data_IF_594984029862
#
_entry.id   IF_594984029862
#
_cell.length_a   1.000
_cell.length_b   1.000
_cell.length_c   1.000
_cell.angle_alpha   90.00
_cell.angle_beta   90.00
_cell.angle_gamma   90.00
#
_symmetry.space_group_name_H-M   'P 1'
#
loop_
_entity.id
_entity.type
_entity.pdbx_description
1 polymer ?
#
# COMPACT_ATOMS: atom_id res chain seq x y z
N UNK A 1 25.64 19.78 -25.03
CA UNK A 1 25.71 20.15 -23.77
C UNK A 1 26.45 20.75 -23.25
N UNK A 2 28.05 20.97 -22.97
CA UNK A 2 28.68 21.95 -21.95
C UNK A 2 28.50 23.18 -22.57
N UNK A 3 28.36 23.45 -23.90
CA UNK A 3 27.96 24.85 -24.40
C UNK A 3 26.77 25.43 -24.01
N UNK A 4 25.52 24.11 -24.18
CA UNK A 4 24.26 24.71 -23.26
C UNK A 4 24.16 25.07 -22.33
N UNK A 5 25.20 24.36 -21.35
CA UNK A 5 25.38 24.03 -19.49
C UNK A 5 26.06 25.54 -19.27
N UNK A 6 27.02 25.71 -20.35
CA UNK A 6 27.51 27.53 -20.00
C UNK A 6 26.31 28.22 -19.85
N UNK A 7 25.73 28.46 -20.98
CA UNK A 7 24.98 29.55 -21.85
C UNK A 7 23.46 29.44 -20.50
N UNK A 8 22.94 28.64 -19.92
CA UNK A 8 22.15 28.39 -19.20
C UNK A 8 22.59 29.52 -17.73
N UNK A 9 23.98 28.66 -17.30
CA UNK A 9 24.42 29.38 -16.14
C UNK A 9 24.96 30.62 -16.22
N UNK A 10 25.25 31.35 -16.82
CA UNK A 10 25.79 32.48 -17.25
C UNK A 10 24.37 33.56 -17.15
N UNK A 11 22.82 32.81 -17.32
CA UNK A 11 21.99 33.60 -17.45
C UNK A 11 20.92 33.79 -15.96
N UNK A 12 21.33 32.38 -15.29
CA UNK A 12 20.33 31.76 -13.97
C UNK A 12 21.53 31.95 -12.79
N UNK A 13 22.91 32.14 -13.02
CA UNK A 13 23.57 31.76 -11.81
C UNK A 13 23.44 32.71 -10.58
N UNK A 14 22.73 34.04 -10.56
CA UNK A 14 22.48 34.66 -9.90
C UNK A 14 21.22 34.63 -9.39
N UNK A 15 19.98 34.40 -9.72
CA UNK A 15 18.80 34.11 -9.26
C UNK A 15 19.04 32.69 -8.70
N UNK A 16 19.52 31.51 -9.32
CA UNK A 16 19.88 30.18 -8.97
C UNK A 16 20.61 30.22 -7.67
N UNK A 17 21.76 31.33 -7.19
CA UNK A 17 22.14 31.36 -5.67
C UNK A 17 21.18 31.75 -4.68
N UNK A 18 20.39 32.79 -5.35
CA UNK A 18 19.61 33.36 -4.20
C UNK A 18 18.66 32.43 -4.15
N UNK A 19 18.06 30.99 -4.89
CA UNK A 19 17.54 30.07 -4.68
C UNK A 19 17.99 29.50 -3.52
N UNK A 20 19.55 28.95 -3.71
CA UNK A 20 20.15 27.88 -2.82
C UNK A 20 20.59 28.68 -1.48
N UNK A 21 20.22 30.31 -1.11
CA UNK A 21 20.59 31.27 0.27
C UNK A 21 19.35 30.80 0.82
N UNK A 22 17.74 30.46 -0.23
CA UNK A 22 16.32 30.45 1.09
C UNK A 22 16.23 28.83 0.84
N UNK A 23 17.08 27.63 0.28
CA UNK A 23 17.40 26.45 0.31
C UNK A 23 17.88 26.56 1.80
N UNK A 24 19.10 26.94 1.77
CA UNK A 24 20.21 26.77 3.30
C UNK A 24 19.15 27.47 4.49
N UNK A 25 18.59 28.49 4.53
CA UNK A 25 18.51 29.86 5.15
C UNK A 25 16.73 28.58 5.76
N UNK A 26 16.51 28.24 5.13
CA UNK A 26 14.84 26.56 5.13
C UNK A 26 14.95 25.78 5.98
N UNK A 27 16.46 25.49 5.70
CA UNK A 27 16.88 23.99 6.10
C UNK A 27 17.22 24.71 8.14
N UNK A 28 18.36 25.20 7.88
CA UNK A 28 18.52 25.60 9.04
C UNK A 28 17.61 26.14 10.13
N UNK A 29 16.22 26.61 9.54
CA UNK A 29 14.95 27.16 10.31
C UNK A 29 14.63 26.18 11.07
N UNK A 30 14.44 24.77 9.85
CA UNK A 30 13.65 23.72 10.23
C UNK A 30 14.41 22.73 11.44
N UNK A 31 15.80 22.91 11.56
CA UNK A 31 16.65 22.38 12.39
C UNK A 31 16.65 23.05 14.14
N UNK A 32 15.93 24.38 14.15
CA UNK A 32 16.08 24.63 15.23
C UNK A 32 14.26 24.83 15.77
N UNK A 33 13.27 24.92 15.02
CA UNK A 33 12.14 24.62 15.22
C UNK A 33 11.78 23.20 16.30
N UNK A 34 11.48 23.61 18.13
CA UNK A 34 10.88 22.47 19.00
C UNK A 34 9.59 22.19 18.61
N UNK A 35 9.27 20.94 18.37
CA UNK A 35 8.16 20.03 17.94
C UNK A 35 6.82 20.69 18.65
N UNK A 36 5.84 21.64 18.05
CA UNK A 36 4.62 21.58 18.27
C UNK A 36 4.02 20.41 17.09
N UNK A 37 2.75 19.55 17.57
CA UNK A 37 1.84 18.60 16.63
C UNK A 37 2.18 18.45 15.23
N UNK A 38 1.99 20.07 14.84
CA UNK A 38 1.97 20.54 13.34
C UNK A 38 3.02 20.34 12.74
N UNK A 39 4.38 20.80 13.51
CA UNK A 39 5.57 20.63 13.14
C UNK A 39 6.44 19.18 12.79
N UNK A 40 5.72 18.29 13.23
CA UNK A 40 6.46 17.30 13.32
C UNK A 40 6.39 16.63 11.86
N UNK A 41 5.15 16.35 11.65
CA UNK A 41 4.87 15.48 10.60
C UNK A 41 5.56 15.77 8.97
N UNK A 42 5.57 17.29 8.68
CA UNK A 42 5.85 17.84 7.64
C UNK A 42 7.68 18.16 7.60
N UNK A 43 7.85 18.83 9.15
CA UNK A 43 9.26 19.59 9.25
C UNK A 43 9.99 18.83 9.81
N UNK A 44 9.59 17.66 10.02
CA UNK A 44 10.84 16.44 10.88
C UNK A 44 11.01 15.76 10.15
N UNK A 45 11.12 15.58 8.39
CA UNK A 45 11.64 14.89 7.69
C UNK A 45 13.62 15.20 7.50
N UNK A 46 14.31 14.47 7.07
CA UNK A 46 15.42 14.69 6.66
C UNK A 46 15.76 15.71 5.87
N UNK A 47 16.76 16.17 5.63
CA UNK A 47 17.38 17.09 4.23
C UNK A 47 17.39 15.95 3.59
N UNK A 48 17.98 14.91 3.26
CA UNK A 48 18.59 13.91 2.13
C UNK A 48 17.01 13.47 1.76
N UNK A 49 16.10 13.02 2.48
CA UNK A 49 14.99 12.78 2.43
C UNK A 49 13.80 13.77 1.51
N UNK A 50 14.13 14.88 2.22
CA UNK A 50 13.25 16.03 1.44
C UNK A 50 13.86 15.92 -0.36
N UNK A 51 15.24 16.02 -0.47
CA UNK A 51 16.38 16.08 -1.70
C UNK A 51 15.87 14.60 -2.70
N UNK A 52 15.61 13.63 -1.83
CA UNK A 52 15.46 12.67 -2.92
C UNK A 52 13.84 12.36 -3.46
N UNK A 53 12.78 12.89 -2.75
CA UNK A 53 11.67 13.05 -3.58
C UNK A 53 11.58 14.07 -4.34
N UNK A 54 12.99 15.07 -5.03
CA UNK A 54 12.77 15.36 -6.07
C UNK A 54 14.27 15.01 -6.81
N UNK A 55 14.45 13.78 -6.54
CA UNK A 55 15.55 13.26 -7.47
C UNK A 55 17.26 14.17 -7.09
N UNK A 56 17.30 15.08 -5.75
CA UNK A 56 18.30 16.01 -6.01
C UNK A 56 19.23 15.05 -4.99
N UNK A 57 20.55 14.91 -5.22
CA UNK A 57 21.57 15.21 -4.13
C UNK A 57 22.13 16.35 -3.96
N UNK A 58 23.21 16.79 -2.94
CA UNK A 58 24.09 17.72 -2.98
C UNK A 58 24.58 17.80 -4.22
N UNK A 59 25.31 17.00 -5.28
CA UNK A 59 25.75 17.28 -6.02
C UNK A 59 24.89 17.71 -7.49
N UNK A 60 24.08 17.09 -7.59
CA UNK A 60 22.69 17.77 -8.65
C UNK A 60 22.17 18.79 -8.33
N UNK A 61 22.14 19.23 -6.62
CA UNK A 61 21.52 20.72 -6.82
C UNK A 61 22.99 21.52 -7.25
N UNK A 62 23.83 21.74 -7.04
CA UNK A 62 24.97 22.33 -7.56
C UNK A 62 25.04 22.21 -9.13
N UNK A 63 24.36 20.93 -10.36
CA UNK A 63 24.31 21.23 -11.74
C UNK A 63 23.13 22.04 -12.09
N UNK A 64 23.09 22.97 -12.78
CA UNK A 64 22.02 23.61 -13.76
C UNK A 64 21.10 23.14 -14.26
N UNK A 65 21.91 21.76 -14.98
CA UNK A 65 20.83 20.96 -15.93
C UNK A 65 19.82 20.51 -14.84
N UNK A 66 19.89 20.58 -13.65
CA UNK A 66 18.95 19.66 -12.54
C UNK A 66 17.89 21.18 -11.91
N UNK A 67 17.75 22.20 -12.96
CA UNK A 67 17.26 23.70 -12.93
C UNK A 67 15.41 23.36 -12.61
N UNK A 68 15.07 22.36 -13.09
CA UNK A 68 14.04 21.56 -13.03
C UNK A 68 13.15 21.10 -11.76
N UNK A 69 13.81 20.80 -11.10
CA UNK A 69 13.85 19.70 -10.04
C UNK A 69 14.13 20.34 -8.85
N UNK A 70 15.23 21.38 -9.12
CA UNK A 70 15.70 22.33 -8.34
C UNK A 70 14.38 23.70 -8.19
N UNK A 71 13.65 23.64 -8.80
CA UNK A 71 12.34 24.64 -8.80
C UNK A 71 11.23 23.97 -8.36
N UNK A 72 10.93 22.70 -8.56
CA UNK A 72 10.42 21.78 -8.37
C UNK A 72 10.62 21.56 -6.38
N UNK A 73 11.70 21.32 -5.86
CA UNK A 73 12.04 21.85 -4.44
C UNK A 73 11.85 23.21 -3.84
N UNK A 74 11.72 24.44 -4.61
CA UNK A 74 11.98 25.58 -4.69
C UNK A 74 10.04 25.88 -4.43
N UNK A 75 9.71 25.24 -5.03
CA UNK A 75 7.85 25.03 -4.98
C UNK A 75 7.16 24.42 -3.90
N UNK A 76 8.10 23.20 -3.31
CA UNK A 76 7.82 22.70 -2.43
C UNK A 76 7.83 23.59 -0.89
N UNK A 77 9.44 24.39 -0.91
CA UNK A 77 9.17 25.21 0.25
C UNK A 77 8.40 26.74 0.28
N UNK A 78 8.04 26.97 -0.46
CA UNK A 78 7.39 27.96 -0.57
C UNK A 78 5.79 27.72 -0.36
N UNK A 79 5.76 26.61 -0.49
CA UNK A 79 3.97 26.22 0.04
C UNK A 79 4.55 26.17 1.25
N UNK A 80 5.20 25.02 1.51
CA UNK A 80 5.35 24.94 3.50
C UNK A 80 5.10 26.46 4.18
N UNK A 81 6.21 27.58 3.53
CA UNK A 81 6.21 28.27 4.10
C UNK A 81 4.79 29.71 4.13
N UNK A 82 3.75 29.09 3.34
CA UNK A 82 2.27 29.83 3.24
C UNK A 82 1.18 28.77 4.07
N UNK A 83 1.45 27.37 4.19
CA UNK A 83 0.46 26.63 4.38
C UNK A 83 0.48 26.43 5.97
N UNK A 84 1.61 26.44 6.86
CA UNK A 84 2.15 26.26 7.64
C UNK A 84 2.00 27.24 9.01
N UNK A 85 2.34 28.63 8.57
CA UNK A 85 2.55 29.87 9.41
C UNK A 85 1.61 30.51 8.62
N UNK A 86 1.30 31.74 9.91
CA UNK A 86 0.70 32.65 10.25
C UNK A 86 1.72 33.97 9.23
N UNK A 87 0.93 34.66 8.46
CA UNK A 87 1.82 35.96 8.25
C UNK A 87 2.68 36.46 8.53
N UNK A 88 2.35 36.58 9.91
CA UNK A 88 3.67 37.46 11.03
C UNK A 88 4.76 36.17 11.38
N UNK A 89 4.71 35.48 10.91
CA UNK A 89 5.53 34.21 11.92
C UNK A 89 6.74 34.25 11.45
N UNK A 90 7.65 34.08 12.90
CA UNK A 90 9.35 34.41 12.50
C UNK A 90 9.50 33.23 13.51
N UNK A 91 10.30 32.93 12.63
CA UNK A 91 11.04 31.55 13.23
C UNK A 91 13.01 32.00 13.15
N UNK A 92 13.09 32.19 14.68
CA UNK A 92 14.30 32.60 14.81
C UNK A 92 15.31 33.52 13.56
N UNK A 93 14.64 34.53 13.29
CA UNK A 93 14.92 35.39 12.23
C UNK A 93 14.55 34.66 10.48
N UNK A 94 13.62 34.12 10.68
CA UNK A 94 13.15 33.43 9.21
C UNK A 94 12.00 33.92 9.64
N UNK A 95 11.62 35.05 8.36
CA UNK A 95 10.47 35.46 8.12
C UNK A 95 9.47 34.17 6.95
N UNK A 96 8.61 33.63 7.21
CA UNK A 96 8.44 32.46 6.62
C UNK A 96 7.51 32.92 4.67
N UNK A 97 6.78 34.42 5.50
CA UNK A 97 6.12 35.00 4.10
C UNK A 97 6.90 35.57 3.33
N UNK A 98 8.28 36.27 3.95
CA UNK A 98 8.59 36.61 3.17
C UNK A 98 9.28 35.83 2.16
N UNK A 99 10.32 35.08 2.96
CA UNK A 99 10.77 33.84 2.19
C UNK A 99 10.19 33.27 1.15
N UNK A 100 8.52 33.07 1.13
CA UNK A 100 7.79 32.60 0.65
C UNK A 100 7.92 32.85 -0.90
N UNK A 101 7.26 34.45 -0.05
CA UNK A 101 7.38 35.05 -1.72
C UNK A 101 8.46 35.35 -1.95
N UNK A 102 9.62 35.22 -1.68
CA UNK A 102 10.79 36.23 -2.73
C UNK A 102 11.35 34.47 -3.41
N UNK A 103 11.26 32.92 -2.88
CA UNK A 103 10.90 31.95 -4.21
C UNK A 103 10.06 31.88 -4.79
N UNK A 104 8.78 32.55 -4.24
CA UNK A 104 7.94 32.89 -5.80
C UNK A 104 8.07 33.42 -6.94
N UNK A 105 8.87 34.89 -6.34
CA UNK A 105 9.19 35.62 -7.11
C UNK A 105 11.02 34.74 -8.64
N UNK A 106 11.43 34.34 -7.64
CA UNK A 106 12.65 33.16 -8.30
C UNK A 106 12.25 32.27 -9.04
N UNK A 107 11.21 31.46 -8.46
CA UNK A 107 10.41 30.42 -9.22
C UNK A 107 9.91 30.83 -10.81
N UNK A 108 9.63 32.57 -10.61
CA UNK A 108 8.58 32.78 -12.04
C UNK A 108 9.88 33.34 -13.04
N UNK A 109 10.98 33.63 -12.32
CA UNK A 109 12.13 34.09 -12.71
C UNK A 109 12.95 33.24 -13.65
N UNK A 110 13.15 32.14 -13.11
CA UNK A 110 13.99 30.73 -13.50
C UNK A 110 12.64 29.63 -14.56
N UNK A 111 11.78 29.86 -14.10
CA UNK A 111 10.58 29.16 -15.01
C UNK A 111 11.07 28.78 -16.35
N UNK A 112 11.09 29.77 -17.33
CA UNK A 112 11.27 30.16 -18.45
C UNK A 112 12.67 29.30 -19.01
N UNK A 113 14.09 29.43 -18.02
CA UNK A 113 15.08 28.35 -18.16
C UNK A 113 15.14 26.99 -18.07
N UNK A 114 14.04 26.83 -17.20
CA UNK A 114 13.99 25.21 -16.41
C UNK A 114 12.68 24.79 -17.96
N UNK A 115 12.26 25.08 -18.29
CA UNK A 115 11.41 24.90 -19.65
C UNK A 115 11.95 24.76 -21.29
N UNK A 116 13.32 25.37 -20.80
CA UNK A 116 14.50 25.38 -21.95
C UNK A 116 14.97 24.06 -21.47
N UNK A 117 15.46 24.08 -20.27
CA UNK A 117 16.79 22.78 -20.36
C UNK A 117 15.67 21.42 -20.67
N UNK A 118 14.22 21.64 -19.75
CA UNK A 118 13.48 20.27 -20.43
C UNK A 118 13.33 20.03 -22.11
N UNK A 119 12.95 21.28 -22.48
CA UNK A 119 13.54 20.92 -24.01
C UNK A 119 14.42 20.29 -24.61
N UNK A 120 15.41 21.06 -24.36
CA UNK A 120 16.90 20.57 -24.60
C UNK A 120 17.53 18.88 -24.36
N UNK A 121 16.63 19.06 -23.17
CA UNK A 121 16.78 17.34 -22.79
C UNK A 121 16.02 17.03 -23.61
N UNK A 122 14.62 16.91 -23.79
CA UNK A 122 13.96 16.16 -24.77
C UNK A 122 14.18 16.25 -26.08
N UNK A 123 14.81 17.33 -27.10
CA UNK A 123 15.58 17.18 -28.17
C UNK A 123 16.83 16.43 -28.24
N UNK A 124 17.25 16.67 -27.50
CA UNK A 124 18.60 15.54 -27.03
C UNK A 124 18.40 13.85 -26.90
N UNK A 125 17.33 13.72 -26.32
CA UNK A 125 16.57 12.30 -26.47
C UNK A 125 15.78 11.83 -27.99
N UNK A 126 15.48 13.31 -28.45
CA UNK A 126 14.66 12.67 -29.58
C UNK A 126 16.27 12.16 -30.67
N UNK A 127 16.78 13.30 -30.75
CA UNK A 127 18.37 12.99 -32.01
C UNK A 127 18.92 11.92 -31.49
N UNK A 128 18.65 11.51 -30.46
CA UNK A 128 19.47 10.32 -30.39
C UNK A 128 18.67 9.20 -30.66
N UNK A 129 17.16 8.89 -30.46
CA UNK A 129 16.72 8.22 -30.97
C UNK A 129 16.63 8.41 -32.47
N UNK A 130 16.55 9.23 -33.18
CA UNK A 130 17.16 8.98 -34.58
C UNK A 130 18.23 8.83 -35.31
N UNK A 131 19.25 8.63 -34.58
CA UNK A 131 20.20 8.09 -34.78
C UNK A 131 20.54 6.10 -34.53
N UNK A 132 20.35 6.18 -33.29
CA UNK A 132 20.36 5.07 -33.04
C UNK A 132 19.31 3.57 -33.24
N UNK A 133 17.84 4.18 -34.14
CA UNK A 133 16.95 3.68 -34.78
C UNK A 133 17.50 2.39 -35.50
N UNK A 134 18.95 2.81 -35.96
CA UNK A 134 19.81 1.74 -36.90
C UNK A 134 20.27 0.19 -35.64
N UNK A 135 20.65 0.08 -34.60
CA UNK A 135 21.29 -0.95 -33.64
C UNK A 135 20.60 -0.24 -32.12
N UNK A 136 19.72 -0.43 -31.79
CA UNK A 136 19.19 -0.71 -30.33
C UNK A 136 18.31 -2.17 -30.26
N UNK A 137 19.21 -2.94 -29.58
CA UNK A 137 18.32 -4.36 -29.26
C UNK A 137 17.54 -3.24 -28.14
N UNK A 138 16.31 -3.51 -28.19
CA UNK A 138 15.28 -3.53 -27.68
C UNK A 138 15.47 -4.06 -26.37
N UNK A 139 16.42 -3.69 -25.33
CA UNK A 139 16.55 -3.92 -23.88
C UNK A 139 14.53 -3.94 -23.07
N UNK A 140 14.82 -5.38 -22.58
CA UNK A 140 13.09 -5.77 -22.40
C UNK A 140 12.92 -5.07 -21.21
N UNK A 141 12.41 -3.97 -20.70
CA UNK A 141 12.19 -3.48 -18.96
C UNK A 141 11.82 -4.80 -18.06
N UNK A 142 11.49 -5.42 -18.56
CA UNK A 142 11.36 -7.62 -17.54
C UNK A 142 12.18 -8.00 -18.66
N UNK A 143 12.78 -8.23 -18.30
CA UNK A 143 13.62 -9.69 -19.16
C UNK A 143 13.12 -11.15 -18.57
N UNK A 144 12.58 -11.47 -17.10
CA UNK A 144 12.55 -13.11 -16.90
C UNK A 144 11.18 -13.18 -18.13
N UNK A 145 11.82 -14.85 -18.17
CA UNK A 145 10.39 -15.31 -18.95
C UNK A 145 9.45 -16.02 -17.66
N UNK A 146 8.09 -16.18 -17.24
CA UNK A 146 7.44 -15.88 -16.57
C UNK A 146 7.11 -17.86 -16.87
N UNK A 147 7.09 -18.66 -17.79
CA UNK A 147 6.44 -19.37 -18.37
C UNK A 147 7.71 -20.23 -17.78
N UNK A 148 8.97 -20.31 -17.66
CA UNK A 148 9.75 -21.27 -16.94
C UNK A 148 9.45 -21.40 -15.68
N UNK A 149 8.57 -20.53 -15.07
CA UNK A 149 8.08 -20.88 -13.49
C UNK A 149 7.14 -21.36 -13.51
N UNK A 150 6.54 -21.84 -14.85
CA UNK A 150 4.86 -21.94 -14.31
C UNK A 150 3.67 -21.29 -14.88
N UNK A 151 4.26 -20.01 -14.93
CA UNK A 151 3.18 -18.82 -15.06
C UNK A 151 3.04 -18.10 -16.57
N UNK A 152 2.56 -19.12 -17.58
CA UNK A 152 2.57 -18.30 -18.43
C UNK A 152 0.88 -17.69 -18.99
N UNK A 153 0.39 -17.56 -18.61
CA UNK A 153 -0.22 -16.36 -18.65
C UNK A 153 -0.07 -14.73 -18.09
N UNK A 154 1.12 -14.55 -17.49
CA UNK A 154 1.97 -13.47 -17.12
C UNK A 154 2.46 -13.06 -18.49
N UNK A 155 2.58 -13.54 -19.60
CA UNK A 155 3.36 -13.17 -20.94
C UNK A 155 2.48 -12.07 -21.82
N UNK A 156 1.62 -12.01 -21.53
CA UNK A 156 1.00 -11.02 -22.31
C UNK A 156 0.58 -9.64 -21.66
N UNK A 157 0.99 -10.35 -19.89
CA UNK A 157 0.84 -8.85 -19.45
C UNK A 157 2.57 -8.08 -18.99
N UNK A 158 3.61 -9.39 -19.07
CA UNK A 158 4.79 -8.80 -19.06
C UNK A 158 5.04 -7.95 -20.44
N UNK A 159 4.70 -8.41 -21.05
CA UNK A 159 4.48 -7.71 -23.14
C UNK A 159 3.96 -6.33 -23.17
N UNK A 160 2.89 -6.33 -22.52
CA UNK A 160 2.19 -5.08 -22.04
C UNK A 160 3.29 -4.18 -20.90
N UNK A 161 3.72 -4.72 -20.15
CA UNK A 161 4.45 -4.00 -19.41
C UNK A 161 6.05 -3.67 -20.24
N UNK A 162 6.56 -4.13 -21.11
CA UNK A 162 7.40 -3.82 -21.97
C UNK A 162 7.40 -2.85 -22.98
N UNK A 163 6.18 -3.10 -23.89
CA UNK A 163 5.56 -2.15 -24.60
C UNK A 163 5.64 -0.77 -23.91
N UNK A 164 4.64 -0.83 -23.45
CA UNK A 164 4.40 0.46 -22.28
C UNK A 164 6.02 1.31 -21.87
N UNK A 165 7.09 0.85 -21.83
CA UNK A 165 8.05 1.37 -21.04
C UNK A 165 8.87 1.74 -22.32
N UNK A 166 8.78 1.58 -23.28
CA UNK A 166 9.38 1.55 -23.92
C UNK A 166 8.69 3.04 -24.89
N UNK A 167 7.19 3.18 -25.15
CA UNK A 167 6.26 3.99 -25.85
C UNK A 167 6.24 5.28 -24.90
N UNK A 168 6.64 6.37 -24.97
CA UNK A 168 6.29 7.40 -24.21
C UNK A 168 4.82 8.31 -23.52
N UNK A 169 4.51 7.92 -24.61
CA UNK A 169 2.82 8.16 -24.38
C UNK A 169 1.99 7.58 -23.61
N UNK A 170 2.48 6.67 -23.16
CA UNK A 170 1.78 5.28 -22.20
C UNK A 170 2.75 5.28 -21.11
N UNK A 171 3.92 5.39 -20.53
CA UNK A 171 4.59 5.19 -19.97
C UNK A 171 4.57 5.79 -18.60
N UNK A 172 3.60 6.49 -18.58
CA UNK A 172 2.53 6.82 -17.30
C UNK A 172 2.14 5.62 -16.29
N UNK A 173 2.18 4.87 -17.25
CA UNK A 173 0.86 3.74 -16.91
C UNK A 173 1.88 2.71 -16.01
N UNK A 174 3.30 2.70 -16.96
CA UNK A 174 4.50 2.10 -15.60
C UNK A 174 3.82 1.60 -14.42
N UNK A 175 3.96 2.29 -13.41
CA UNK A 175 4.06 2.26 -12.02
C UNK A 175 3.29 1.61 -11.84
N UNK A 176 1.94 1.88 -12.01
CA UNK A 176 0.68 1.37 -12.38
C UNK A 176 0.88 -0.25 -12.13
N UNK A 177 1.28 -0.55 -13.92
CA UNK A 177 1.63 -1.11 -14.06
C UNK A 177 2.54 -2.94 -13.09
N UNK A 178 3.70 -2.07 -12.66
CA UNK A 178 4.33 -3.09 -11.62
C UNK A 178 3.36 -3.01 -10.52
N UNK A 179 2.98 -2.30 -9.81
CA UNK A 179 2.50 -2.37 -9.05
C UNK A 179 1.83 -3.77 -8.77
N UNK A 180 0.74 -3.66 -10.08
CA UNK A 180 -0.50 -4.19 -10.09
C UNK A 180 0.31 -6.13 -10.67
N UNK A 181 1.40 -6.43 -11.22
CA UNK A 181 2.48 -7.26 -11.24
C UNK A 181 3.50 -7.95 -9.86
N UNK A 182 3.49 -7.21 -9.10
CA UNK A 182 4.03 -7.71 -7.87
C UNK A 182 2.90 -7.90 -6.51
N UNK A 183 1.44 -6.75 -7.18
CA UNK A 183 0.61 -7.38 -6.14
C UNK A 183 -0.03 -9.07 -6.45
N UNK A 184 0.18 -9.09 -7.82
CA UNK A 184 -0.65 -10.30 -8.22
C UNK A 184 0.50 -11.47 -8.25
N UNK A 185 1.83 -11.17 -8.32
CA UNK A 185 3.23 -12.27 -8.26
C UNK A 185 3.04 -12.31 -6.62
N UNK A 186 2.74 -11.53 -5.32
CA UNK A 186 2.66 -12.06 -3.86
C UNK A 186 1.00 -12.61 -3.87
N UNK A 187 0.24 -12.56 -4.40
CA UNK A 187 -0.61 -13.04 -4.10
C UNK A 187 -0.94 -14.81 -4.80
N UNK A 188 -0.45 -14.84 -5.77
CA UNK A 188 0.32 -16.34 -6.50
C UNK A 188 0.88 -17.30 -5.55
N UNK A 189 2.04 -16.74 -4.85
CA UNK A 189 3.25 -17.37 -3.86
C UNK A 189 2.38 -17.56 -3.12
N UNK A 190 1.56 -16.50 -1.81
CA UNK A 190 0.30 -17.27 -0.99
C UNK A 190 -0.58 -18.49 -1.46
N UNK A 191 -1.13 -18.38 -2.58
CA UNK A 191 -2.42 -19.42 -2.94
C UNK A 191 -1.79 -20.47 -3.48
N UNK A 192 -0.40 -20.66 -4.06
CA UNK A 192 -0.19 -22.07 -4.73
C UNK A 192 0.64 -22.70 -3.19
N UNK A 193 1.26 -21.98 -2.48
CA UNK A 193 2.19 -21.73 -1.41
C UNK A 193 1.48 -22.10 0.03
N UNK A 194 0.55 -21.93 -0.01
CA UNK A 194 0.06 -21.91 2.13
C UNK A 194 -0.51 -23.17 1.24
N UNK A 195 -0.90 -23.64 2.75
CA UNK A 195 -2.70 -24.67 2.77
C UNK A 195 -3.75 -23.76 2.85
N UNK A 196 -5.10 -24.78 2.32
CA UNK A 196 -6.52 -23.72 2.27
C UNK A 196 -6.51 -23.21 3.82
N UNK A 197 -6.19 -23.58 4.96
CA UNK A 197 -6.50 -23.03 5.85
C UNK A 197 -6.67 -22.06 5.89
N UNK A 198 -5.19 -20.85 5.57
CA UNK A 198 -4.40 -19.96 5.86
C UNK A 198 -5.19 -19.49 4.18
N UNK A 199 -5.96 -19.31 3.85
CA UNK A 199 -6.60 -18.84 2.51
C UNK A 199 -7.36 -17.18 2.82
N UNK A 200 -7.96 -17.13 4.01
CA UNK A 200 -7.90 -15.68 4.75
C UNK A 200 -6.61 -14.46 5.09
N UNK A 201 -5.71 -14.96 4.89
CA UNK A 201 -4.39 -14.54 4.70
C UNK A 201 -4.23 -13.31 3.70
N UNK A 202 -4.36 -14.11 2.66
CA UNK A 202 -4.09 -13.26 1.63
C UNK A 202 -4.97 -12.73 0.48
N UNK A 203 -6.46 -14.13 0.53
CA UNK A 203 -7.75 -13.99 0.11
C UNK A 203 -8.87 -13.28 0.85
N UNK A 204 -9.73 -12.01 0.70
CA UNK A 204 -11.02 -11.70 0.99
C UNK A 204 -11.96 -12.36 0.76
N UNK A 205 -12.53 -13.57 1.33
CA UNK A 205 -13.35 -14.39 1.02
C UNK A 205 -15.08 -13.65 0.82
N UNK A 206 -15.11 -12.88 1.53
CA UNK A 206 -16.10 -11.90 1.62
C UNK A 206 -16.25 -10.87 0.08
N UNK A 207 -14.84 -10.64 -0.36
CA UNK A 207 -15.29 -9.44 -1.13
C UNK A 207 -15.01 -10.00 -2.85
N UNK A 208 -14.04 -11.46 -2.92
CA UNK A 208 -14.44 -12.36 -3.78
C UNK A 208 -12.74 -11.90 -4.49
N UNK A 209 -11.81 -11.33 -3.84
CA UNK A 209 -10.89 -10.88 -4.07
C UNK A 209 -9.33 -10.53 -3.30
N UNK A 210 -8.31 -10.84 -4.03
CA UNK A 210 -7.29 -11.19 -3.30
C UNK A 210 -7.26 -9.91 -2.09
N UNK A 211 -6.41 -9.72 -1.07
CA UNK A 211 -6.23 -8.22 -0.40
C UNK A 211 -4.80 -7.41 -0.68
N UNK A 212 -5.35 -6.39 -0.82
CA UNK A 212 -4.38 -5.16 -1.28
C UNK A 212 -3.02 -5.78 -0.86
N UNK A 213 -2.18 -4.61 -1.85
CA UNK A 213 -0.54 -4.81 -1.96
C UNK A 213 0.29 -5.04 -0.66
N UNK A 214 -0.55 -3.89 0.39
CA UNK A 214 0.57 -3.51 1.49
C UNK A 214 -0.12 -4.28 2.46
N UNK A 215 -1.33 -5.05 2.40
CA UNK A 215 -1.38 -6.46 3.51
C UNK A 215 -0.52 -7.64 2.93
N UNK A 216 -0.53 -7.75 1.52
CA UNK A 216 0.31 -8.89 1.18
C UNK A 216 1.90 -9.02 1.31
N UNK A 217 2.44 -7.39 1.18
CA UNK A 217 3.54 -7.21 1.73
C UNK A 217 3.94 -7.27 3.21
N UNK A 218 2.72 -7.39 4.08
CA UNK A 218 2.88 -7.27 5.81
C UNK A 218 2.71 -8.93 6.06
N UNK A 219 2.00 -9.65 4.56
CA UNK A 219 1.48 -10.92 5.33
C UNK A 219 3.69 -12.09 4.74
N UNK A 220 4.03 -11.27 3.74
CA UNK A 220 5.41 -11.53 3.67
C UNK A 220 6.47 -11.50 4.65
N UNK A 221 6.29 -10.30 4.89
CA UNK A 221 6.86 -9.80 6.20
C UNK A 221 6.96 -10.62 7.67
N UNK A 222 5.64 -11.41 7.96
CA UNK A 222 5.55 -12.20 8.93
C UNK A 222 5.99 -13.08 8.62
N UNK A 223 5.65 -14.41 7.35
CA UNK A 223 5.75 -15.43 6.71
C UNK A 223 7.43 -15.50 6.94
N UNK A 224 8.26 -14.66 6.46
CA UNK A 224 9.50 -14.47 6.76
C UNK A 224 10.70 -14.56 7.45
N UNK A 225 9.55 -14.77 8.83
CA UNK A 225 9.74 -15.26 10.56
C UNK A 225 9.37 -16.23 10.93
N UNK A 226 8.80 -17.13 10.19
CA UNK A 226 8.09 -18.63 9.96
C UNK A 226 9.39 -19.16 9.72
N UNK A 227 9.52 -20.58 10.86
CA UNK A 227 10.55 -21.45 10.59
C UNK A 227 10.44 -22.63 9.21
N UNK A 228 9.26 -22.48 8.96
CA UNK A 228 8.51 -23.38 7.66
C UNK A 228 9.10 -22.59 6.73
N UNK A 229 8.36 -22.02 6.42
CA UNK A 229 8.27 -20.72 5.45
C UNK A 229 9.64 -20.46 4.80
N UNK A 230 10.55 -20.14 5.81
CA UNK A 230 12.04 -19.85 5.61
C UNK A 230 13.01 -20.68 4.80
N UNK A 231 12.57 -21.78 4.85
CA UNK A 231 13.14 -23.15 4.44
C UNK A 231 12.99 -22.93 2.74
N UNK A 232 12.21 -22.49 2.59
CA UNK A 232 11.76 -22.49 0.89
C UNK A 232 11.99 -20.82 0.60
N UNK A 233 12.13 -19.73 1.38
CA UNK A 233 12.36 -18.46 0.77
C UNK A 233 13.96 -18.58 0.79
N UNK A 234 14.62 -19.22 1.26
CA UNK A 234 16.32 -19.67 1.63
C UNK A 234 16.69 -17.98 1.98
N UNK A 235 16.23 -17.35 3.00
CA UNK A 235 16.83 -15.52 3.11
C UNK A 235 16.61 -14.88 1.84
N UNK A 236 16.31 -15.34 1.00
CA UNK A 236 16.03 -14.35 -0.40
C UNK A 236 14.95 -13.29 -0.27
N UNK A 237 14.14 -13.09 0.94
CA UNK A 237 13.38 -11.95 1.44
C UNK A 237 14.11 -11.75 2.34
N UNK A 238 14.37 -10.29 2.30
CA UNK A 238 14.81 -9.74 3.19
C UNK A 238 14.61 -8.43 3.28
N UNK A 239 14.92 -7.74 4.26
CA UNK A 239 14.89 -6.21 4.56
C UNK A 239 14.71 -5.61 3.12
N UNK A 240 15.91 -5.15 1.87
CA UNK A 240 15.83 -4.96 1.02
C UNK A 240 14.63 -5.17 0.13
N UNK A 241 14.50 -6.54 0.00
CA UNK A 241 12.97 -6.67 -1.08
C UNK A 241 12.34 -6.31 -0.59
N UNK A 242 12.21 -6.47 0.66
CA UNK A 242 10.28 -5.61 0.95
C UNK A 242 10.55 -4.30 1.02
N UNK A 243 11.54 -3.81 1.20
CA UNK A 243 11.71 -1.71 1.29
C UNK A 243 11.23 -1.78 -0.32
N UNK A 244 11.84 -2.48 -1.20
CA UNK A 244 11.53 -2.08 -2.54
C UNK A 244 10.52 -2.76 -3.01
N UNK A 245 9.57 -3.71 -2.86
CA UNK A 245 8.07 -3.71 -2.59
C UNK A 245 7.09 -2.78 -2.37
N UNK A 246 7.77 -2.21 -0.76
CA UNK A 246 7.39 -1.07 -0.15
C UNK A 246 7.39 0.33 -1.09
N UNK A 247 8.24 0.66 -2.06
CA UNK A 247 8.33 1.76 -2.55
C UNK A 247 7.58 1.84 -3.78
N UNK A 248 7.59 0.50 -4.61
CA UNK A 248 6.58 0.00 -5.71
C UNK A 248 5.33 0.80 -5.66
N UNK A 249 5.23 0.02 -4.29
CA UNK A 249 3.74 0.12 -3.90
C UNK A 249 3.48 1.57 -3.66
N UNK A 250 4.26 2.23 -3.21
CA UNK A 250 4.42 3.95 -3.17
C UNK A 250 4.49 4.62 -4.48
N UNK A 251 4.95 4.22 -5.56
CA UNK A 251 4.91 4.66 -6.70
C UNK A 251 3.69 4.50 -7.69
N UNK A 252 3.12 3.18 -7.38
CA UNK A 252 2.18 2.70 -8.24
C UNK A 252 1.08 3.06 -7.06
N UNK A 253 0.57 4.00 -6.20
CA UNK A 253 -0.30 4.71 -5.63
C UNK A 253 -0.22 6.06 -5.82
N UNK A 254 0.81 6.92 -6.36
CA UNK A 254 0.97 8.47 -7.12
C UNK A 254 -0.57 8.95 -7.57
N UNK A 255 -0.63 9.80 -6.77
CA UNK A 255 -1.94 10.58 -7.76
C UNK A 255 -1.30 10.90 -9.47
N UNK A 256 -2.56 11.65 -9.92
CA UNK A 256 -2.34 12.10 -11.27
C UNK A 256 -1.42 12.94 -11.40
N UNK A 257 -1.03 13.79 -10.33
CA UNK A 257 -0.19 14.82 -10.37
C UNK A 257 1.09 14.29 -10.31
N UNK A 258 1.50 13.44 -9.26
CA UNK A 258 2.43 12.91 -9.32
C UNK A 258 3.14 12.03 -10.56
N UNK A 259 2.10 11.25 -10.98
CA UNK A 259 2.60 10.46 -12.51
C UNK A 259 3.16 12.00 -12.98
N UNK A 260 2.16 12.86 -13.64
CA UNK A 260 2.49 14.08 -14.06
C UNK A 260 4.35 14.31 -14.22
N UNK A 261 4.63 14.86 -12.63
CA UNK A 261 5.71 15.13 -12.54
C UNK A 261 6.97 14.09 -12.16
N UNK A 262 6.54 13.01 -12.01
CA UNK A 262 7.62 11.65 -12.09
C UNK A 262 8.17 11.03 -12.35
N UNK A 263 7.28 10.87 -13.29
CA UNK A 263 7.46 9.91 -14.54
C UNK A 263 7.57 10.31 -16.10
N UNK A 264 9.25 10.69 -15.63
CA UNK A 264 9.85 11.13 -16.76
C UNK A 264 10.14 9.93 -17.93
N UNK A 265 11.09 10.22 -19.03
CA UNK A 265 11.58 9.05 -19.99
C UNK A 265 12.51 8.16 -19.50
N UNK A 266 13.20 8.40 -18.44
CA UNK A 266 14.14 7.88 -17.60
C UNK A 266 13.62 6.62 -16.84
N UNK A 267 12.27 6.99 -16.23
CA UNK A 267 11.93 6.38 -15.37
C UNK A 267 11.79 4.91 -15.59
N UNK A 268 12.12 4.29 -16.65
CA UNK A 268 11.85 2.77 -17.15
C UNK A 268 13.51 2.29 -16.65
N UNK A 269 14.43 3.39 -17.02
CA UNK A 269 16.26 2.75 -16.77
C UNK A 269 16.48 2.69 -15.57
N UNK A 270 15.86 3.90 -14.39
CA UNK A 270 15.97 3.62 -13.24
C UNK A 270 15.32 2.55 -12.72
N UNK A 271 13.95 1.83 -12.55
CA UNK A 271 13.72 1.21 -12.38
C UNK A 271 13.54 -0.69 -13.08
N UNK A 272 14.54 -0.57 -14.43
CA UNK A 272 14.78 -1.87 -14.55
C UNK A 272 15.28 -2.92 -13.93
N UNK A 273 16.50 -2.40 -13.21
CA UNK A 273 17.43 -3.53 -12.57
C UNK A 273 16.89 -4.14 -11.38
N UNK A 274 16.29 -2.96 -10.58
CA UNK A 274 15.66 -2.95 -9.43
C UNK A 274 14.17 -4.09 -9.44
N UNK A 275 13.14 -3.65 -10.72
CA UNK A 275 11.95 -4.77 -10.86
C UNK A 275 12.70 -6.04 -11.42
N UNK A 276 13.45 -6.45 -11.98
CA UNK A 276 14.14 -7.29 -12.24
C UNK A 276 14.12 -8.29 -11.25
N UNK A 277 15.30 -7.52 -10.80
CA UNK A 277 16.06 -8.33 -9.16
C UNK A 277 14.97 -8.88 -8.44
N UNK A 278 13.27 -7.83 -8.25
CA UNK A 278 12.70 -8.26 -7.44
C UNK A 278 11.83 -9.29 -7.94
N UNK A 279 11.90 -9.24 -9.53
CA UNK A 279 10.98 -10.60 -10.33
C UNK A 279 11.40 -11.84 -10.27
N UNK A 280 12.82 -11.50 -10.07
CA UNK A 280 13.97 -13.18 -10.13
C UNK A 280 13.29 -13.66 -8.40
N UNK A 281 13.72 -13.06 -7.64
CA UNK A 281 13.62 -13.26 -6.31
C UNK A 281 12.26 -14.09 -6.08
N UNK A 282 11.22 -13.11 -6.16
CA UNK A 282 9.86 -13.57 -6.14
C UNK A 282 9.14 -14.68 -7.09
N UNK A 283 10.05 -15.01 -8.26
CA UNK A 283 9.91 -15.92 -9.12
C UNK A 283 10.73 -17.51 -8.76
N UNK A 284 11.52 -17.26 -8.00
CA UNK A 284 12.62 -18.23 -7.23
C UNK A 284 11.87 -18.45 -5.80
N UNK A 285 10.95 -17.53 -5.25
CA UNK A 285 10.06 -18.23 -4.14
C UNK A 285 9.15 -18.76 -4.53
N UNK A 286 8.48 -18.61 -5.42
CA UNK A 286 7.04 -19.16 -5.92
C UNK A 286 7.49 -20.66 -6.77
N UNK A 287 8.52 -21.12 -6.97
CA UNK A 287 9.29 -22.20 -7.92
C UNK A 287 9.27 -22.86 -6.51
N UNK A 288 9.97 -22.23 -5.41
CA UNK A 288 10.06 -23.16 -3.99
C UNK A 288 8.83 -23.29 -3.35
N UNK A 289 7.86 -22.70 -3.19
CA UNK A 289 6.84 -22.87 -2.28
C UNK A 289 5.53 -24.08 -3.54
N UNK A 290 5.81 -23.52 -4.59
CA UNK A 290 4.33 -24.10 -5.77
C UNK A 290 4.66 -25.73 -5.77
N UNK A 291 3.66 -26.22 -5.35
CA UNK A 291 3.63 -27.78 -5.01
C UNK A 291 3.88 -28.44 -3.73
N UNK A 292 4.56 -27.63 -2.76
CA UNK A 292 4.77 -28.13 -1.53
C UNK A 292 3.75 -27.79 -0.54
N UNK A 293 2.91 -26.93 -0.83
CA UNK A 293 1.58 -26.84 -0.21
C UNK A 293 1.95 -26.58 1.85
N UNK A 294 2.67 -25.35 2.41
CA UNK A 294 3.33 -25.24 3.86
C UNK A 294 1.57 -25.09 4.77
N UNK A 295 1.72 -26.74 4.95
CA UNK A 295 0.20 -27.34 5.85
C UNK A 295 0.47 -26.50 7.63
N UNK A 296 2.02 -25.96 7.86
CA UNK A 296 1.55 -25.67 8.93
C UNK A 296 2.75 -25.03 9.61
N UNK A 297 1.98 -23.88 9.83
CA UNK A 297 2.59 -22.22 10.28
C UNK A 297 2.86 -22.33 12.10
N UNK A 298 4.15 -22.01 12.19
CA UNK A 298 4.26 -21.28 13.52
C UNK A 298 2.81 -20.69 14.17
N UNK A 299 2.19 -20.97 15.31
CA UNK A 299 1.36 -20.73 15.84
C UNK A 299 1.44 -19.19 16.20
N UNK A 300 2.73 -19.03 16.93
CA UNK A 300 3.39 -17.28 17.19
C UNK A 300 2.76 -16.33 15.62
N UNK A 301 3.12 -17.06 14.64
CA UNK A 301 3.48 -16.29 13.49
C UNK A 301 1.98 -15.90 13.07
N UNK A 302 1.28 -17.23 13.13
CA UNK A 302 -0.59 -17.19 13.03
C UNK A 302 -0.70 -15.76 13.77
N UNK A 303 -0.79 -16.02 14.74
CA UNK A 303 -1.74 -14.89 16.06
C UNK A 303 -1.04 -13.55 15.54
N UNK A 304 0.10 -13.43 15.15
CA UNK A 304 0.46 -11.73 14.49
C UNK A 304 -0.13 -11.89 13.42
N UNK A 305 -0.13 -12.41 12.27
CA UNK A 305 -0.93 -12.48 10.86
C UNK A 305 -2.53 -11.96 11.61
N UNK A 306 -3.13 -12.97 12.52
CA UNK A 306 -4.72 -12.68 12.16
C UNK A 306 -4.76 -11.40 13.03
N UNK A 307 -3.48 -11.05 13.92
CA UNK A 307 -3.96 -9.91 14.92
C UNK A 307 -3.82 -8.52 13.80
N UNK A 308 -2.80 -8.63 12.82
CA UNK A 308 -2.65 -7.38 12.01
C UNK A 308 -3.55 -7.36 11.08
N UNK A 309 -4.54 -8.37 10.87
CA UNK A 309 -5.48 -8.20 9.79
C UNK A 309 -6.53 -8.15 10.13
N UNK A 310 -6.68 -8.38 11.70
CA UNK A 310 -8.13 -7.80 12.53
C UNK A 310 -9.33 -8.89 13.05
N UNK A 311 -8.75 -10.19 12.49
CA UNK A 311 -9.39 -11.48 12.90
C UNK A 311 -10.02 -11.35 14.06
N UNK A 312 -9.15 -11.46 15.33
CA UNK A 312 -9.32 -11.49 16.98
C UNK A 312 -10.11 -10.10 17.13
N UNK A 313 -9.88 -9.03 16.20
CA UNK A 313 -10.49 -8.06 16.72
C UNK A 313 -12.34 -7.77 16.08
N UNK A 314 -12.30 -8.88 15.27
CA UNK A 314 -13.81 -9.02 14.37
C UNK A 314 -14.57 -9.87 15.08
N UNK A 315 -13.70 -11.00 16.06
CA UNK A 315 -14.35 -11.69 16.60
C UNK A 315 -15.04 -10.67 17.99
N UNK A 316 -13.82 -10.00 18.56
CA UNK A 316 -14.61 -9.25 19.71
C UNK A 316 -16.13 -8.38 19.30
N UNK A 317 -15.56 -7.93 18.03
CA UNK A 317 -16.77 -7.34 17.72
C UNK A 317 -17.85 -7.91 17.31
N UNK A 318 -17.80 -8.95 17.02
CA UNK A 318 -19.50 -9.90 16.82
C UNK A 318 -19.82 -10.39 18.02
N UNK A 319 -18.77 -10.93 18.77
CA UNK A 319 -19.20 -11.02 20.41
C UNK A 319 -20.29 -10.08 20.63
N UNK A 320 -19.53 -8.38 20.85
CA UNK A 320 -19.94 -7.13 21.29
C UNK A 320 -21.24 -7.15 20.71
N UNK A 321 -21.60 -6.84 19.58
CA UNK A 321 -23.04 -7.13 18.78
C UNK A 321 -24.01 -8.24 19.83
N UNK A 322 -23.60 -9.47 19.64
CA UNK A 322 -24.35 -10.46 19.95
C UNK A 322 -24.34 -10.53 21.77
N UNK A 323 -23.94 -9.58 22.52
CA UNK A 323 -23.94 -9.14 23.50
C UNK A 323 -24.89 -8.33 24.15
N UNK A 324 -25.46 -6.85 22.88
CA UNK A 324 -26.42 -5.96 22.74
C UNK A 324 -27.71 -6.82 23.87
N UNK A 325 -28.22 -6.14 24.66
CA UNK A 325 -29.41 -6.35 25.43
C UNK A 325 -30.71 -6.54 24.35
N UNK A 326 -30.44 -5.16 22.77
CA UNK A 326 -31.81 -5.35 22.16
C UNK A 326 -31.25 -5.02 21.00
N UNK A 327 -32.31 -4.93 19.74
CA UNK A 327 -31.91 -5.20 18.25
C UNK A 327 -31.38 -3.86 17.94
N UNK A 328 -29.88 -3.39 17.45
CA UNK A 328 -30.16 -2.17 16.89
C UNK A 328 -30.60 -2.12 15.46
N UNK A 329 -30.91 -1.09 14.75
CA UNK A 329 -31.16 -0.41 13.68
C UNK A 329 -30.70 -1.41 12.58
N UNK A 330 -28.97 -1.44 12.78
CA UNK A 330 -27.84 -2.13 11.46
C UNK A 330 -27.69 -3.09 12.17
N UNK A 331 -28.01 -4.06 13.18
CA UNK A 331 -27.48 -5.06 14.09
C UNK A 331 -26.82 -6.28 13.07
N UNK A 332 -27.92 -6.61 11.90
CA UNK A 332 -28.16 -8.17 11.02
C UNK A 332 -26.90 -7.49 10.07
N UNK A 333 -27.01 -6.54 9.89
CA UNK A 333 -26.14 -5.53 8.37
C UNK A 333 -24.47 -5.39 9.05
N UNK A 334 -24.38 -5.14 10.34
CA UNK A 334 -23.47 -4.95 11.20
C UNK A 334 -22.45 -6.38 11.16
N UNK A 335 -23.60 -7.62 11.56
CA UNK A 335 -23.28 -9.14 11.66
C UNK A 335 -22.79 -9.74 10.53
N UNK A 336 -23.56 -8.88 9.60
CA UNK A 336 -23.17 -9.75 7.54
C UNK A 336 -21.61 -9.58 7.95
N UNK A 337 -21.90 -7.93 7.41
CA UNK A 337 -19.79 -7.47 7.22
C UNK A 337 -19.28 -7.83 8.24
N UNK A 338 -19.51 -8.30 9.63
CA UNK A 338 -18.46 -8.92 10.53
C UNK A 338 -18.37 -10.20 10.15
N UNK A 339 -18.63 -10.95 10.18
CA UNK A 339 -18.89 -12.61 9.25
C UNK A 339 -18.49 -12.91 8.57
N UNK A 340 -18.38 -11.82 6.91
CA UNK A 340 -17.59 -11.54 5.89
C UNK A 340 -16.12 -10.76 6.03
N UNK A 341 -15.63 -10.42 7.38
CA UNK A 341 -14.37 -10.27 7.74
C UNK A 341 -13.99 -11.19 8.44
N UNK A 342 -14.33 -11.57 9.02
CA UNK A 342 -14.06 -13.01 10.10
C UNK A 342 -13.10 -14.32 8.90
N UNK A 343 -14.35 -14.33 8.12
CA UNK A 343 -14.27 -15.58 6.60
C UNK A 343 -15.38 -16.67 7.49
N UNK A 344 -15.57 -17.24 6.28
CA UNK A 344 -16.39 -18.29 6.78
C UNK A 344 -16.01 -19.01 7.35
N UNK A 345 -14.70 -20.27 6.79
CA UNK A 345 -14.01 -21.07 7.09
C UNK A 345 -13.86 -20.98 8.41
N UNK A 346 -13.36 -19.62 9.21
CA UNK A 346 -12.92 -19.49 10.24
C UNK A 346 -13.63 -19.54 11.54
N UNK A 347 -14.78 -18.82 11.11
CA UNK A 347 -16.25 -19.22 11.35
C UNK A 347 -16.90 -20.43 12.07
N UNK A 348 -16.48 -20.93 10.93
CA UNK A 348 -17.07 -22.80 10.92
C UNK A 348 -16.51 -23.26 11.82
N UNK A 349 -15.25 -23.70 12.13
CA UNK A 349 -13.57 -23.66 12.84
C UNK A 349 -13.96 -23.71 14.24
N UNK A 350 -14.27 -22.34 14.35
CA UNK A 350 -14.15 -21.68 15.81
C UNK A 350 -15.57 -21.83 16.52
N UNK A 351 -16.28 -21.20 15.90
CA UNK A 351 -17.66 -21.31 16.69
C UNK A 351 -19.04 -23.10 16.33
N UNK A 352 -18.32 -23.99 15.83
CA UNK A 352 -18.90 -25.03 14.88
C UNK A 352 -20.01 -25.12 14.58
N UNK A 353 -20.40 -23.64 13.81
CA UNK A 353 -21.63 -23.24 13.22
C UNK A 353 -21.63 -23.23 11.51
N UNK A 354 -22.24 -24.32 10.87
CA UNK A 354 -22.32 -23.75 9.28
C UNK A 354 -23.23 -22.66 8.74
N UNK A 355 -23.15 -22.33 7.76
CA UNK A 355 -23.67 -20.86 6.58
C UNK A 355 -24.91 -21.78 6.28
N UNK A 356 -26.00 -20.86 6.26
CA UNK A 356 -26.92 -21.52 4.79
C UNK A 356 -27.36 -20.02 4.85
N UNK A 357 -27.56 -19.95 3.56
CA UNK A 357 -27.95 -19.08 2.91
C UNK A 357 -29.46 -19.03 3.06
N UNK A 358 -30.29 -18.07 3.53
CA UNK A 358 -31.62 -17.94 3.10
C UNK A 358 -32.43 -17.00 2.16
N UNK A 359 -32.99 -17.84 1.29
CA UNK A 359 -33.51 -17.21 -0.07
C UNK A 359 -33.65 -15.58 -0.36
N UNK A 360 -33.26 -15.38 -0.67
CA UNK A 360 -33.07 -13.94 -0.44
C UNK A 360 -33.16 -13.01 0.87
N UNK A 361 -33.17 -13.75 1.84
CA UNK A 361 -33.79 -12.57 2.78
C UNK A 361 -32.66 -12.95 4.37
N UNK A 362 -31.23 -13.27 4.61
CA UNK A 362 -30.19 -13.31 5.33
C UNK A 362 -29.43 -14.87 5.24
N UNK A 363 -29.26 -15.09 6.16
CA UNK A 363 -28.19 -16.20 6.93
C UNK A 363 -28.54 -17.12 7.94
N UNK A 364 -28.54 -17.94 7.95
CA UNK A 364 -28.88 -19.30 9.19
C UNK A 364 -27.43 -19.29 9.09
N UNK A 365 -26.89 -19.56 10.95
CA UNK A 365 -25.69 -20.11 10.96
C UNK A 365 -26.27 -21.29 12.08
N UNK A 366 -26.13 -22.70 11.68
CA UNK A 366 -26.39 -23.77 12.47
C UNK A 366 -25.26 -24.74 13.09
N UNK A 367 -25.26 -24.63 14.14
CA UNK A 367 -24.38 -26.12 14.94
C UNK A 367 -25.38 -26.93 15.75
N UNK A 368 -24.64 -27.84 16.11
CA UNK A 368 -24.81 -29.14 16.99
C UNK A 368 -26.18 -28.30 18.45
N UNK A 369 -25.53 -27.53 18.78
CA UNK A 369 -25.85 -26.59 19.78
C UNK A 369 -26.88 -25.53 19.67
N UNK A 370 -26.65 -24.61 19.06
CA UNK A 370 -27.65 -23.39 18.11
C UNK A 370 -27.44 -23.05 16.89
N UNK A 371 -29.01 -22.51 16.94
CA UNK A 371 -29.36 -21.97 15.18
C UNK A 371 -29.46 -20.63 15.33
N UNK A 372 -28.72 -19.74 14.79
CA UNK A 372 -28.90 -18.18 14.85
C UNK A 372 -29.60 -17.52 13.45
N UNK A 373 -30.50 -17.16 13.32
CA UNK A 373 -30.85 -16.71 12.11
C UNK A 373 -30.58 -14.87 12.13
N UNK A 374 -29.87 -14.37 10.59
CA UNK A 374 -29.70 -13.27 10.74
C UNK A 374 -30.21 -12.89 9.77
N UNK A 375 -31.35 -12.06 9.05
CA UNK A 375 -32.81 -11.77 8.52
C UNK A 375 -32.29 -10.05 8.24
N UNK A 376 -32.02 -10.09 6.56
CA UNK A 376 -31.80 -8.61 6.46
C UNK A 376 -32.61 -8.43 4.89
N UNK A 377 -33.65 -8.21 4.67
CA UNK A 377 -34.39 -7.58 3.23
C UNK A 377 -35.47 -6.51 3.73
N UNK A 378 -34.91 -5.45 2.99
CA UNK A 378 -36.19 -4.29 2.78
C UNK A 378 -35.62 -3.54 4.27
N UNK A 379 -36.48 -3.19 5.11
CA UNK A 379 -37.19 -2.42 6.36
C UNK A 379 -36.40 -3.56 7.37
N UNK A 380 -36.57 -5.01 7.06
CA UNK A 380 -36.41 -6.28 7.80
C UNK A 380 -35.14 -6.71 8.42
N UNK A 381 -34.93 -6.26 9.53
CA UNK A 381 -33.74 -6.45 10.46
C UNK A 381 -33.31 -7.19 11.61
N UNK A 382 -34.07 -8.46 11.92
CA UNK A 382 -34.71 -9.40 12.45
C UNK A 382 -33.14 -10.41 12.76
N UNK A 383 -32.87 -10.91 13.94
CA UNK A 383 -32.19 -11.61 15.00
C UNK A 383 -32.79 -12.68 15.90
N UNK A 384 -32.73 -13.64 15.76
CA UNK A 384 -33.00 -14.90 16.51
C UNK A 384 -31.85 -16.05 16.87
N UNK A 385 -31.96 -16.47 17.89
CA UNK A 385 -31.30 -17.35 18.21
C UNK A 385 -31.80 -18.79 19.00
N UNK A 386 -31.49 -20.26 18.79
CA UNK A 386 -32.39 -21.08 19.07
C UNK A 386 -31.55 -22.26 19.55
N UNK A 387 -31.98 -22.96 20.87
CA UNK A 387 -31.41 -24.10 21.68
C UNK A 387 -32.52 -24.89 22.24
N UNK A 388 -32.12 -25.89 21.87
CA UNK A 388 -33.25 -27.25 22.42
C UNK A 388 -34.78 -26.99 22.62
N UNK A 389 -35.30 -26.43 21.49
CA UNK A 389 -37.03 -25.87 21.38
C UNK A 389 -36.94 -24.69 21.74
N UNK A 390 -36.09 -23.99 22.65
CA UNK A 390 -36.24 -22.23 23.01
C UNK A 390 -36.00 -21.49 22.01
N UNK A 391 -36.43 -20.55 21.87
CA UNK A 391 -35.96 -19.57 20.98
C UNK A 391 -35.81 -17.81 21.53
N UNK A 392 -34.70 -17.30 21.45
CA UNK A 392 -34.83 -16.21 22.03
C UNK A 392 -34.23 -14.91 20.50
N UNK A 393 -34.86 -14.16 20.41
CA UNK A 393 -35.82 -12.80 19.86
C UNK A 393 -35.22 -11.52 20.33
N UNK A 394 -34.27 -10.95 19.36
CA UNK A 394 -33.56 -9.42 19.82
C UNK A 394 -34.68 -8.49 19.79
N UNK A 395 -36.37 -8.76 19.12
CA UNK A 395 -37.41 -8.11 18.97
C UNK A 395 -38.17 -7.91 20.40
N UNK A 396 -38.09 -9.47 21.08
CA UNK A 396 -38.49 -9.44 22.19
C UNK A 396 -37.33 -10.44 23.45
N UNK A 397 -36.30 -9.44 23.74
CA UNK A 397 -35.42 -10.04 24.79
C UNK A 397 -35.96 -10.84 26.03
N UNK A 398 -36.76 -10.12 26.38
CA UNK A 398 -37.46 -11.20 27.60
C UNK A 398 -37.72 -12.66 27.52
N UNK A 399 -38.16 -13.09 25.93
CA UNK A 399 -38.42 -14.54 25.71
C UNK A 399 -37.23 -15.13 26.06
N UNK A 400 -36.84 -16.40 26.60
CA UNK A 400 -35.67 -17.61 26.78
C UNK A 400 -33.77 -16.60 26.68
N UNK A 401 -34.00 -15.68 27.81
CA UNK A 401 -32.65 -14.84 27.91
C UNK A 401 -31.41 -15.84 28.43
N UNK A 402 -32.08 -16.92 28.74
CA UNK A 402 -31.03 -17.93 28.73
C UNK A 402 -30.25 -18.61 27.49
N UNK A 403 -31.07 -18.52 26.31
CA UNK A 403 -30.35 -19.37 25.56
C UNK A 403 -29.72 -18.56 24.57
N UNK A 404 -29.53 -16.79 24.61
CA UNK A 404 -28.24 -15.94 24.09
C UNK A 404 -27.54 -15.97 25.41
N UNK A 405 -27.89 -16.27 27.14
CA UNK A 405 -26.54 -15.93 28.23
C UNK A 405 -25.44 -17.28 27.46
N UNK A 406 -26.57 -18.32 27.51
CA UNK A 406 -25.82 -19.76 27.18
C UNK A 406 -24.85 -19.72 25.83
N UNK A 407 -25.12 -19.00 24.77
CA UNK A 407 -24.95 -18.89 23.42
C UNK A 407 -23.09 -17.77 23.59
N UNK A 408 -23.51 -16.77 24.29
CA UNK A 408 -22.32 -16.08 24.85
C UNK A 408 -21.25 -16.87 25.65
N UNK A 409 -21.58 -17.53 26.36
CA UNK A 409 -20.81 -18.53 27.09
C UNK A 409 -19.97 -19.60 26.22
N UNK A 410 -20.93 -19.88 25.37
CA UNK A 410 -20.54 -20.83 24.21
C UNK A 410 -19.03 -20.23 23.00
N UNK A 411 -20.03 -19.48 22.80
CA UNK A 411 -18.94 -18.40 21.87
C UNK A 411 -17.56 -18.29 22.35
N UNK A 412 -17.45 -17.87 23.91
CA UNK A 412 -16.57 -17.42 25.01
C UNK A 412 -15.53 -18.53 24.77
N UNK A 413 -16.07 -19.63 25.08
CA UNK A 413 -15.39 -20.99 25.61
C UNK A 413 -14.56 -21.46 24.14
N UNK A 414 -15.30 -21.48 22.85
CA UNK A 414 -14.69 -21.62 22.33
C UNK A 414 -14.12 -20.78 21.47
N UNK A 415 -13.91 -19.46 21.45
CA UNK A 415 -12.95 -18.44 21.03
C UNK A 415 -11.29 -18.75 22.20
N UNK A 416 -11.91 -18.99 23.58
CA UNK A 416 -10.51 -19.19 24.38
C UNK A 416 -9.75 -20.24 23.86
N UNK A 417 -10.46 -21.58 23.66
CA UNK A 417 -9.88 -22.95 23.43
C UNK A 417 -9.15 -22.55 21.78
N UNK A 418 -9.41 -21.40 20.77
CA UNK A 418 -8.45 -20.91 19.86
C UNK A 418 -7.43 -19.78 19.91
N UNK A 419 -7.27 -19.14 21.20
CA UNK A 419 -6.76 -18.80 21.58
C UNK A 419 -7.38 -17.46 21.47
N UNK A 420 -8.53 -17.18 20.86
CA UNK A 420 -9.03 -15.68 20.78
C UNK A 420 -9.71 -15.09 21.98
N UNK A 421 -8.81 -14.13 22.52
CA UNK A 421 -9.68 -13.31 24.09
C UNK A 421 -10.43 -12.41 23.70
N UNK A 422 -11.58 -12.36 24.11
CA UNK A 422 -12.53 -12.03 24.08
C UNK A 422 -13.16 -11.10 24.98
N UNK A 423 -13.22 -10.05 24.90
CA UNK A 423 -13.31 -9.16 26.74
C UNK A 423 -14.93 -8.71 26.12
N UNK A 424 -15.38 -9.31 27.18
CA UNK A 424 -16.87 -8.50 27.73
C UNK A 424 -17.35 -7.45 27.76
#
# INVERSE_FOLDING_TARGET
MEEFRKDVLKNVSIPLNQIFQEFDEYFKMKNRIIYDEVSKNVLGIAKDEILSRFFLDDTKLKDVLYLPEILSLAEYMKENNFEYFTRNWNTYGYYHYEHGYKLKELIEELRPYANRIKEERFKKRKSIKESDLLIVEKINFIETDFGKYGLPEYDEFVKIINEVAIKSDFLRLLPILMRTLFENLLYYIFRDGLNAEYTDFYYRSSQYRPRNFSQLISLLKYLTRDKVFRKYSRETINEYTLNNLVEIKKIGNWTVHEILNQVDSDFPDKWREKTNRLVTILLALYKNVNGHKIDKLDDDVVNKIEFKFGISKNFNKLYKIFARKEIGINMSKELIILYEKIGESKLLDILKLTVRALDNVGYAFEGDLFRIYVIYKGSANKIYMENNSKKFDYEHPENNPDVKTEFLRYFREECQKNGIKVKG
#
